data_IF_850424681135
#
_entry.id   IF_850424681135
#
_cell.length_a   1.000
_cell.length_b   1.000
_cell.length_c   1.000
_cell.angle_alpha   90.00
_cell.angle_beta   90.00
_cell.angle_gamma   90.00
#
_symmetry.space_group_name_H-M   'P 1'
#
loop_
_entity.id
_entity.type
_entity.pdbx_description
1 polymer ?
#
# COMPACT_ATOMS: atom_id res chain seq x y z
N UNK A 1 -14.68 8.82 42.65
CA UNK A 1 -14.39 9.01 41.11
C UNK A 1 -14.81 7.72 40.62
N UNK A 2 -15.64 7.52 39.63
CA UNK A 2 -15.99 6.46 39.29
C UNK A 2 -14.89 5.72 37.93
N UNK A 3 -14.94 4.31 37.85
CA UNK A 3 -13.91 3.34 37.27
C UNK A 3 -14.80 3.77 35.86
N UNK A 4 -14.46 4.51 34.82
CA UNK A 4 -15.26 4.35 33.66
C UNK A 4 -14.24 3.20 32.95
N UNK A 5 -14.58 1.93 33.28
CA UNK A 5 -14.48 0.34 32.40
C UNK A 5 -14.15 0.59 31.18
N UNK A 6 -13.00 -0.21 30.71
CA UNK A 6 -12.78 -0.53 29.32
C UNK A 6 -13.44 -0.79 28.50
N UNK A 7 -15.25 -1.05 28.65
CA UNK A 7 -16.37 -1.28 27.67
C UNK A 7 -16.48 -0.35 27.07
N UNK A 8 -16.62 1.26 28.04
CA UNK A 8 -16.95 2.24 26.97
C UNK A 8 -15.97 2.83 26.29
N UNK A 9 -14.78 2.91 26.52
CA UNK A 9 -13.93 3.27 25.44
C UNK A 9 -13.93 3.32 24.77
N UNK A 10 -14.05 1.31 24.45
CA UNK A 10 -14.05 0.17 23.00
C UNK A 10 -15.41 0.63 21.81
N UNK A 11 -16.76 1.05 22.89
CA UNK A 11 -18.12 1.12 21.98
C UNK A 11 -17.88 2.93 21.56
N UNK A 12 -17.11 4.05 22.21
CA UNK A 12 -16.61 4.65 21.63
C UNK A 12 -15.85 4.99 20.70
N UNK A 13 -14.40 4.09 20.94
CA UNK A 13 -14.35 4.15 19.45
C UNK A 13 -14.41 3.66 18.28
N UNK A 14 -15.29 2.54 18.12
CA UNK A 14 -15.73 1.48 17.76
C UNK A 14 -16.93 3.05 16.88
N UNK A 15 -18.05 3.41 17.62
CA UNK A 15 -18.89 4.50 16.87
C UNK A 15 -18.02 5.73 16.07
N UNK A 16 -16.56 5.74 16.10
CA UNK A 16 -15.96 6.92 15.96
C UNK A 16 -15.54 6.27 14.47
N UNK A 17 -14.95 5.14 14.39
CA UNK A 17 -14.36 4.19 13.31
C UNK A 17 -15.82 4.00 12.57
N UNK A 18 -16.89 3.94 12.54
CA UNK A 18 -17.71 3.83 11.71
C UNK A 18 -17.90 4.73 11.28
N UNK A 19 -18.22 5.83 11.89
CA UNK A 19 -18.71 7.23 11.75
C UNK A 19 -17.67 7.48 10.05
N UNK A 20 -16.55 7.06 10.86
CA UNK A 20 -15.59 7.73 9.85
C UNK A 20 -15.29 7.24 8.36
N UNK A 21 -15.81 5.76 8.46
CA UNK A 21 -15.83 4.79 6.99
C UNK A 21 -17.16 5.73 6.32
N UNK A 22 -18.04 5.57 7.37
CA UNK A 22 -19.50 5.85 6.38
C UNK A 22 -19.51 7.11 6.00
N UNK A 23 -18.85 8.47 6.63
CA UNK A 23 -18.94 9.85 5.97
C UNK A 23 -18.01 10.17 4.34
N UNK A 24 -17.11 8.78 3.93
CA UNK A 24 -16.79 8.62 2.54
C UNK A 24 -18.02 8.55 1.84
N UNK A 25 -18.26 9.75 0.46
CA UNK A 25 -18.98 9.52 -0.51
C UNK A 25 -19.02 7.70 -1.45
N UNK A 26 -20.28 7.24 -0.64
CA UNK A 26 -20.62 6.29 -1.29
C UNK A 26 -20.41 5.65 -0.22
N UNK A 27 -20.19 4.80 0.80
CA UNK A 27 -19.90 4.37 2.02
C UNK A 27 -20.97 3.96 3.02
N UNK A 28 -21.83 5.02 3.17
CA UNK A 28 -22.90 5.16 4.31
C UNK A 28 -23.42 4.08 5.03
N UNK A 29 -24.29 3.21 3.77
CA UNK A 29 -24.39 2.07 4.28
C UNK A 29 -23.48 0.69 4.19
N UNK A 30 -22.08 0.90 4.19
CA UNK A 30 -21.01 0.26 4.31
C UNK A 30 -21.47 -0.83 5.52
N UNK A 31 -21.46 -2.39 4.93
CA UNK A 31 -21.23 -3.38 5.89
C UNK A 31 -20.27 -3.58 6.61
N UNK A 32 -19.59 -3.57 8.19
CA UNK A 32 -18.75 -3.37 8.90
C UNK A 32 -18.56 -4.87 9.64
N UNK A 33 -18.20 -5.49 9.28
CA UNK A 33 -17.67 -7.08 9.97
C UNK A 33 -16.51 -7.05 10.61
N UNK A 34 -16.78 -8.34 11.73
CA UNK A 34 -15.57 -8.63 12.43
C UNK A 34 -14.85 -7.45 12.91
N UNK A 35 -15.27 -6.70 13.96
CA UNK A 35 -14.34 -5.48 14.50
C UNK A 35 -14.17 -6.06 15.79
N UNK A 36 -12.82 -5.39 16.02
CA UNK A 36 -12.05 -6.13 16.95
C UNK A 36 -11.13 -4.78 17.21
N UNK A 37 -10.80 -4.39 18.70
CA UNK A 37 -9.94 -3.76 19.35
C UNK A 37 -9.08 -4.71 20.24
N UNK A 38 -7.99 -4.88 19.68
CA UNK A 38 -6.58 -5.06 20.51
C UNK A 38 -5.20 -4.49 21.41
N UNK A 39 -5.80 -4.12 22.75
CA UNK A 39 -4.37 -3.24 23.72
C UNK A 39 -3.70 -3.91 23.38
N UNK A 40 -2.59 -3.32 22.76
CA UNK A 40 -0.87 -4.11 22.90
C UNK A 40 -0.26 -3.22 24.24
N UNK A 41 -0.37 -2.16 24.72
CA UNK A 41 -0.02 -1.58 25.71
C UNK A 41 -1.36 -0.47 26.13
N UNK A 42 -0.78 0.36 27.30
CA UNK A 42 -2.02 1.01 27.95
C UNK A 42 -1.97 2.13 26.97
N UNK A 43 -1.45 3.05 25.75
CA UNK A 43 -1.31 4.06 25.08
C UNK A 43 -1.78 3.17 23.62
N UNK A 44 -1.34 1.95 23.31
CA UNK A 44 -1.13 1.76 21.80
C UNK A 44 -2.38 1.09 21.72
N UNK A 45 -3.35 1.43 21.00
CA UNK A 45 -4.46 0.22 20.65
C UNK A 45 -4.88 -0.30 18.99
N UNK A 46 -5.05 -1.08 18.75
CA UNK A 46 -5.00 -1.58 17.14
C UNK A 46 -6.69 -2.07 16.83
N UNK A 47 -7.11 -1.79 15.97
CA UNK A 47 -8.43 -1.79 15.92
C UNK A 47 -8.56 -2.46 14.02
N UNK A 48 -8.79 -3.40 14.39
CA UNK A 48 -9.02 -4.39 13.00
C UNK A 48 -10.82 -4.39 12.67
N UNK A 49 -11.33 -4.47 11.30
CA UNK A 49 -12.58 -4.21 10.88
C UNK A 49 -12.39 -4.91 9.73
N UNK A 50 -13.57 -5.81 8.69
CA UNK A 50 -13.80 -6.16 7.62
C UNK A 50 -14.40 -5.55 7.00
N UNK A 51 -14.29 -4.81 5.81
CA UNK A 51 -15.27 -4.15 5.11
C UNK A 51 -15.25 -4.86 3.54
N UNK A 52 -16.05 -4.55 2.78
CA UNK A 52 -15.66 -5.23 0.90
C UNK A 52 -14.70 -4.50 0.53
N UNK A 53 -14.14 -4.92 -0.72
CA UNK A 53 -12.59 -4.70 -1.33
C UNK A 53 -13.00 -3.26 -1.78
N UNK A 54 -13.69 -2.95 -2.20
CA UNK A 54 -14.01 -1.46 -2.92
C UNK A 54 -14.81 -0.14 -1.44
N UNK A 55 -15.08 -0.98 -0.88
CA UNK A 55 -15.39 0.48 0.53
C UNK A 55 -13.87 0.46 1.20
N UNK A 56 -12.88 -0.65 0.88
CA UNK A 56 -11.69 -0.60 1.24
C UNK A 56 -10.58 0.47 0.91
N UNK A 57 -10.47 0.25 -0.63
CA UNK A 57 -10.13 0.86 -1.78
C UNK A 57 -10.81 2.29 -1.38
N UNK A 58 -11.61 2.90 -1.33
CA UNK A 58 -12.78 4.11 -1.15
C UNK A 58 -11.95 4.87 0.52
N UNK A 59 -12.30 4.01 1.64
CA UNK A 59 -11.94 4.31 2.86
C UNK A 59 -10.80 4.68 3.03
N UNK A 60 -9.61 3.86 2.38
CA UNK A 60 -8.44 3.95 2.74
C UNK A 60 -7.89 5.16 1.75
N UNK A 61 -8.26 5.58 0.36
CA UNK A 61 -7.79 6.35 -0.47
C UNK A 61 -8.38 8.31 0.27
N UNK A 62 -9.40 7.70 1.63
CA UNK A 62 -9.89 9.11 2.05
C UNK A 62 -9.29 9.15 3.42
N UNK A 63 -8.00 8.20 3.89
CA UNK A 63 -7.82 8.11 5.26
C UNK A 63 -7.06 9.41 6.03
N UNK A 64 -6.51 10.45 5.48
CA UNK A 64 -5.91 11.04 5.59
C UNK A 64 -7.13 12.25 6.11
N UNK A 65 -8.40 12.66 5.40
CA UNK A 65 -9.41 13.59 5.94
C UNK A 65 -10.61 12.77 7.09
N UNK A 66 -10.53 11.21 7.33
CA UNK A 66 -11.54 10.85 8.05
C UNK A 66 -10.51 10.63 9.47
N UNK A 67 -9.48 10.24 9.19
CA UNK A 67 -8.49 9.70 10.12
C UNK A 67 -8.41 11.40 11.23
N UNK A 68 -8.00 12.19 10.30
CA UNK A 68 -7.81 13.41 11.45
C UNK A 68 -8.78 14.02 12.22
N UNK A 69 -10.13 14.02 11.28
CA UNK A 69 -11.20 14.52 11.95
C UNK A 69 -11.89 13.35 13.70
N UNK A 70 -12.09 12.06 12.84
CA UNK A 70 -12.41 11.26 13.66
C UNK A 70 -11.11 10.61 14.41
N UNK A 71 -10.25 10.10 14.21
CA UNK A 71 -9.24 9.42 14.76
C UNK A 71 -8.02 10.09 14.77
N UNK A 72 -7.75 11.51 15.47
CA UNK A 72 -6.63 12.02 15.56
C UNK A 72 -5.97 11.22 16.65
N UNK A 73 -4.62 11.21 15.78
CA UNK A 73 -3.36 10.46 16.27
C UNK A 73 -3.09 9.23 15.86
N UNK A 74 -4.72 8.60 15.11
CA UNK A 74 -4.81 7.58 14.75
C UNK A 74 -3.35 7.01 13.71
N UNK A 75 -2.92 6.58 13.34
CA UNK A 75 -2.02 6.11 11.62
C UNK A 75 -3.12 4.62 11.53
N UNK A 76 -3.33 5.05 9.84
CA UNK A 76 -3.62 3.72 9.13
C UNK A 76 -2.62 2.62 8.49
N UNK A 77 -3.01 1.57 9.46
CA UNK A 77 -1.87 0.37 8.89
C UNK A 77 -2.67 -0.30 7.47
N UNK A 78 -1.42 0.61 6.62
CA UNK A 78 -1.47 -0.03 4.79
C UNK A 78 -1.45 -1.44 4.78
N UNK A 79 -2.18 -1.38 4.07
CA UNK A 79 -2.26 -2.76 3.23
C UNK A 79 -0.67 -3.96 3.55
N UNK A 80 -0.43 -4.96 3.92
CA UNK A 80 0.59 -5.53 3.56
C UNK A 80 1.09 -5.57 2.29
N UNK A 81 1.89 -4.58 1.67
CA UNK A 81 2.50 -4.79 0.60
C UNK A 81 4.13 -5.45 0.10
N UNK A 82 3.80 -6.50 -0.77
CA UNK A 82 5.43 -7.55 -0.85
C UNK A 82 6.24 -6.32 -2.29
N UNK A 83 7.40 -5.72 -1.59
CA UNK A 83 8.00 -5.21 -2.31
C UNK A 83 9.28 -5.55 -3.33
N UNK A 84 8.66 -5.69 -4.60
CA UNK A 84 10.09 -6.49 -5.18
C UNK A 84 10.88 -5.26 -6.58
N UNK A 85 12.79 -5.75 -6.56
CA UNK A 85 13.33 -4.74 -7.31
C UNK A 85 13.57 -5.14 -8.52
N UNK A 86 13.24 -4.24 -9.71
CA UNK A 86 13.08 -4.35 -10.87
C UNK A 86 14.27 -3.59 -11.48
N UNK A 87 15.56 -4.14 -12.23
CA UNK A 87 16.87 -3.71 -12.57
C UNK A 87 16.76 -3.36 -13.94
N UNK A 88 17.60 -2.12 -14.27
CA UNK A 88 17.56 -1.92 -16.00
C UNK A 88 16.65 -1.33 -16.62
N UNK A 89 15.83 -0.94 -15.85
CA UNK A 89 14.34 -0.02 -16.41
C UNK A 89 14.97 0.96 -17.19
N UNK A 90 14.11 1.07 -18.40
CA UNK A 90 14.23 1.84 -19.64
C UNK A 90 14.08 3.58 -18.62
N UNK A 91 14.86 4.05 -18.54
CA UNK A 91 14.22 5.82 -17.83
C UNK A 91 13.42 6.38 -19.12
N UNK A 92 13.94 6.42 -20.48
CA UNK A 92 13.11 7.23 -21.23
C UNK A 92 12.16 6.82 -21.07
N UNK A 93 11.15 5.79 -21.36
CA UNK A 93 10.48 4.60 -21.48
C UNK A 93 9.38 4.93 -20.19
N UNK A 94 10.04 4.42 -19.03
CA UNK A 94 9.26 4.53 -17.73
C UNK A 94 9.28 5.81 -16.99
N UNK A 95 10.27 6.93 -17.33
CA UNK A 95 10.56 8.41 -16.38
C UNK A 95 8.69 9.39 -16.78
N UNK A 96 7.90 9.90 -16.06
CA UNK A 96 7.19 10.43 -15.93
C UNK A 96 8.24 12.01 -16.39
N UNK A 97 7.61 12.84 -17.43
CA UNK A 97 8.42 14.01 -17.43
C UNK A 97 7.71 15.32 -16.49
N UNK A 98 6.61 15.38 -15.97
CA UNK A 98 6.38 16.48 -14.99
C UNK A 98 6.31 16.12 -14.28
N UNK A 99 7.11 14.75 -13.23
CA UNK A 99 6.98 14.57 -11.69
C UNK A 99 7.94 13.79 -11.67
N UNK A 100 8.81 13.78 -12.84
CA UNK A 100 10.44 12.97 -12.53
C UNK A 100 9.98 11.11 -11.89
N UNK A 101 9.07 10.69 -11.60
CA UNK A 101 8.40 9.54 -11.19
C UNK A 101 8.29 8.51 -12.15
N UNK A 102 7.84 7.42 -11.42
CA UNK A 102 7.51 6.25 -12.76
C UNK A 102 6.64 6.85 -12.97
N UNK A 103 6.09 6.75 -14.65
CA UNK A 103 5.29 7.06 -15.21
C UNK A 103 4.16 5.81 -15.13
N UNK A 104 2.73 6.80 -15.46
CA UNK A 104 1.52 4.99 -15.10
C UNK A 104 1.40 4.07 -15.87
N UNK A 105 1.87 4.44 -17.46
CA UNK A 105 2.22 3.41 -18.66
C UNK A 105 2.92 2.46 -18.44
N UNK A 106 4.12 2.85 -17.58
CA UNK A 106 5.48 1.98 -17.58
C UNK A 106 4.84 0.77 -16.39
N UNK A 107 3.98 1.41 -15.10
CA UNK A 107 3.29 0.58 -14.26
C UNK A 107 2.28 -0.80 -14.91
N UNK A 108 1.53 0.25 -15.58
CA UNK A 108 -0.19 -0.84 -16.56
C UNK A 108 0.93 -1.57 -17.52
N UNK A 109 1.76 -1.16 -17.72
CA UNK A 109 2.58 -2.17 -19.02
C UNK A 109 2.86 -3.85 -17.98
N UNK A 110 3.74 -2.98 -16.91
CA UNK A 110 4.40 -4.30 -16.29
C UNK A 110 3.37 -5.15 -15.50
N UNK A 111 2.28 -4.56 -15.02
CA UNK A 111 0.95 -5.42 -14.98
C UNK A 111 0.23 -6.37 -15.57
N UNK A 112 0.31 -5.69 -16.98
CA UNK A 112 -0.59 -6.26 -18.51
C UNK A 112 0.82 -7.54 -18.87
N UNK A 113 1.94 -7.58 -18.53
CA UNK A 113 2.46 -8.63 -19.47
C UNK A 113 2.95 -9.47 -18.13
N UNK A 114 2.90 -9.02 -16.93
CA UNK A 114 3.00 -10.41 -15.94
C UNK A 114 1.90 -10.82 -15.30
N UNK A 115 0.87 -10.31 -15.96
CA UNK A 115 -0.57 -10.85 -15.11
C UNK A 115 -0.63 -10.60 -13.54
N UNK A 116 0.02 -9.21 -12.91
CA UNK A 116 0.38 -8.78 -11.28
C UNK A 116 -0.79 -7.93 -11.58
N UNK A 117 -0.70 -7.49 -10.19
CA UNK A 117 -0.83 -6.09 -9.54
C UNK A 117 -0.05 -5.61 -8.46
N UNK A 118 0.01 -3.99 -8.78
CA UNK A 118 0.87 -2.99 -8.63
C UNK A 118 0.26 -1.98 -7.86
N UNK A 119 0.13 -1.76 -6.34
CA UNK A 119 -0.35 -0.85 -5.58
C UNK A 119 0.79 0.46 -5.52
N UNK A 120 2.04 0.13 -5.80
CA UNK A 120 2.72 1.51 -6.34
C UNK A 120 4.42 0.95 -7.11
N UNK A 121 4.20 1.98 -7.97
CA UNK A 121 6.20 1.49 -8.49
C UNK A 121 6.94 2.74 -7.95
N UNK A 122 8.09 3.03 -8.38
CA UNK A 122 8.67 3.76 -8.00
C UNK A 122 10.47 3.54 -8.37
N UNK A 123 10.81 4.76 -8.35
CA UNK A 123 12.98 4.63 -9.27
C UNK A 123 13.09 4.25 -7.07
N UNK A 124 14.01 3.43 -7.40
CA UNK A 124 15.08 3.27 -6.10
C UNK A 124 16.29 3.83 -6.79
N UNK A 125 16.02 5.44 -5.93
CA UNK A 125 16.82 6.59 -6.12
C UNK A 125 16.06 7.36 -6.86
N UNK A 126 16.89 8.59 -6.92
CA UNK A 126 16.31 9.78 -8.42
C UNK A 126 17.40 9.28 -9.39
N UNK A 127 16.61 8.96 -10.33
CA UNK A 127 17.47 8.19 -11.62
C UNK A 127 18.35 9.59 -11.88
N UNK A 128 19.37 9.31 -12.61
CA UNK A 128 20.85 9.94 -12.88
C UNK A 128 20.30 10.76 -14.31
N UNK A 129 20.48 11.89 -14.56
CA UNK A 129 20.06 12.11 -15.95
C UNK A 129 20.77 11.81 -16.71
N UNK A 130 21.84 11.31 -16.71
CA UNK A 130 22.92 10.83 -17.88
C UNK A 130 22.82 8.68 -17.95
N UNK A 131 22.10 8.29 -17.04
CA UNK A 131 22.04 7.11 -17.03
C UNK A 131 20.39 6.80 -17.75
N UNK A 132 20.98 5.67 -18.82
CA UNK A 132 20.34 5.06 -19.19
C UNK A 132 18.54 4.52 -18.87
N UNK A 133 19.32 3.64 -18.24
CA UNK A 133 18.47 2.92 -17.41
C UNK A 133 18.37 3.19 -15.90
N UNK A 134 17.80 2.60 -14.84
CA UNK A 134 17.44 2.73 -13.58
C UNK A 134 17.03 1.37 -13.10
N UNK A 135 17.02 1.42 -11.65
CA UNK A 135 16.25 0.45 -10.76
C UNK A 135 15.04 0.72 -10.43
N UNK A 136 13.90 0.35 -10.21
CA UNK A 136 12.39 0.32 -9.59
C UNK A 136 12.20 -0.24 -8.43
N UNK A 137 11.42 0.13 -7.69
CA UNK A 137 11.08 -0.92 -6.96
C UNK A 137 9.41 -0.81 -6.79
N UNK A 138 8.62 -2.29 -7.39
CA UNK A 138 7.42 -2.42 -7.50
C UNK A 138 6.77 -2.73 -6.48
N UNK A 139 5.71 -2.52 -5.19
CA UNK A 139 4.67 -2.87 -4.55
C UNK A 139 3.64 -3.87 -4.91
N UNK A 140 3.69 -4.97 -4.87
CA UNK A 140 2.42 -5.88 -5.10
C UNK A 140 1.50 -5.82 -4.18
N UNK A 141 0.31 -6.81 -4.60
CA UNK A 141 -1.24 -6.61 -3.76
C UNK A 141 -0.59 -7.74 -3.22
N UNK A 142 -0.13 -8.95 -3.28
CA UNK A 142 -0.26 -10.60 -2.85
C UNK A 142 1.49 -10.84 -2.79
N UNK A 143 1.71 -11.55 -1.21
CA UNK A 143 2.68 -12.65 -2.01
C UNK A 143 2.81 -13.88 -2.85
N UNK A 144 1.82 -14.35 -3.17
CA UNK A 144 1.88 -15.23 -4.45
C UNK A 144 2.41 -14.34 -5.50
N UNK A 145 1.68 -13.25 -5.94
CA UNK A 145 2.53 -12.47 -7.48
C UNK A 145 3.85 -12.55 -7.29
N UNK A 146 4.32 -12.24 -5.90
CA UNK A 146 5.52 -12.09 -5.77
C UNK A 146 6.39 -13.67 -6.05
N UNK A 147 5.67 -14.99 -5.15
CA UNK A 147 6.13 -15.86 -6.09
C UNK A 147 6.02 -16.64 -7.36
N UNK A 148 5.16 -16.46 -7.40
CA UNK A 148 4.80 -16.24 -9.31
C UNK A 148 6.14 -15.50 -9.88
N UNK A 149 6.48 -14.55 -9.86
CA UNK A 149 7.88 -14.06 -10.38
C UNK A 149 8.81 -14.62 -10.37
N UNK A 150 9.28 -15.13 -8.78
CA UNK A 150 10.39 -15.79 -8.88
C UNK A 150 10.22 -17.19 -9.46
N UNK A 151 9.25 -17.49 -9.65
CA UNK A 151 8.95 -19.04 -9.70
C UNK A 151 8.96 -19.25 -11.33
N UNK A 152 8.46 -18.10 -12.33
CA UNK A 152 8.71 -17.77 -13.59
C UNK A 152 10.43 -17.70 -13.75
N UNK A 153 10.58 -16.78 -13.17
CA UNK A 153 12.77 -16.36 -13.01
C UNK A 153 13.07 -17.81 -12.91
N UNK A 154 12.75 -18.55 -11.95
CA UNK A 154 13.70 -19.78 -11.84
C UNK A 154 13.74 -20.63 -12.87
N UNK A 155 12.63 -20.84 -13.53
CA UNK A 155 12.15 -21.74 -14.67
C UNK A 155 12.65 -21.20 -15.94
N UNK A 156 13.64 -20.25 -15.78
CA UNK A 156 13.82 -19.27 -16.96
C UNK A 156 12.73 -19.11 -18.17
N UNK A 157 11.46 -18.69 -17.47
CA UNK A 157 9.96 -17.78 -18.01
C UNK A 157 11.14 -16.46 -18.28
N UNK A 158 10.66 -15.64 -19.10
CA UNK A 158 10.55 -14.20 -19.38
C UNK A 158 9.67 -13.31 -18.19
N UNK A 159 10.23 -12.32 -17.69
CA UNK A 159 9.83 -11.11 -16.93
C UNK A 159 9.70 -10.38 -17.93
N UNK A 160 8.88 -9.42 -18.34
CA UNK A 160 8.58 -8.15 -19.35
C UNK A 160 8.25 -7.02 -18.15
N UNK A 161 9.29 -6.11 -18.87
CA UNK A 161 8.66 -4.69 -19.17
C UNK A 161 8.63 -4.05 -20.23
N UNK A 162 7.75 -3.45 -20.96
CA UNK A 162 7.89 -2.95 -22.42
C UNK A 162 8.33 -3.63 -23.29
N UNK A 163 8.18 -5.41 -23.58
CA UNK A 163 8.54 -6.35 -24.21
C UNK A 163 10.19 -6.44 -23.73
N UNK A 164 11.25 -6.22 -23.09
CA UNK A 164 12.16 -6.48 -22.75
C UNK A 164 12.17 -7.56 -21.49
N UNK A 165 12.88 -8.33 -21.21
CA UNK A 165 13.58 -9.20 -20.59
C UNK A 165 14.18 -8.63 -19.34
N UNK A 166 13.46 -8.77 -17.91
CA UNK A 166 14.19 -8.29 -16.66
C UNK A 166 14.45 -9.27 -15.59
N UNK A 167 15.19 -8.88 -14.53
CA UNK A 167 15.44 -10.09 -13.87
C UNK A 167 14.81 -9.02 -12.58
N UNK A 168 14.50 -9.96 -11.71
CA UNK A 168 13.32 -9.54 -10.52
C UNK A 168 13.97 -10.02 -9.18
N UNK A 169 14.43 -9.07 -8.30
CA UNK A 169 14.79 -9.57 -7.09
C UNK A 169 14.11 -9.12 -6.12
N UNK A 170 14.08 -9.65 -4.35
CA UNK A 170 13.69 -9.60 -3.53
C UNK A 170 13.58 -8.72 -2.72
N UNK A 171 13.03 -7.37 -2.39
CA UNK A 171 13.08 -6.08 -2.45
C UNK A 171 13.15 -5.66 -0.42
N UNK A 172 14.17 -6.00 0.41
CA UNK A 172 13.82 -5.36 1.82
C UNK A 172 13.63 -3.86 1.84
N UNK A 173 12.52 -3.12 2.05
CA UNK A 173 12.56 -1.77 2.16
C UNK A 173 12.92 -1.63 3.70
N UNK A 174 14.26 -0.79 4.11
CA UNK A 174 14.29 -0.55 5.33
C UNK A 174 13.13 0.71 5.76
N UNK A 175 12.86 -0.08 6.30
CA UNK A 175 11.49 1.28 7.44
C UNK A 175 12.51 2.17 8.90
N UNK A 176 12.67 3.10 7.67
CA UNK A 176 13.39 3.88 8.73
C UNK A 176 12.04 4.86 9.84
N UNK A 177 12.28 4.58 11.33
CA UNK A 177 11.19 4.87 11.84
C UNK A 177 11.01 6.89 11.45
N UNK A 178 9.99 6.90 11.08
CA UNK A 178 9.68 8.35 11.00
C UNK A 178 9.43 8.90 12.01
N UNK A 179 10.85 9.80 12.26
CA UNK A 179 11.28 10.83 13.11
C UNK A 179 10.04 11.63 13.34
N UNK A 180 9.26 11.68 14.44
CA UNK A 180 8.40 12.56 15.21
C UNK A 180 9.39 13.65 15.51
N UNK A 181 7.92 14.53 14.63
CA UNK A 181 8.49 16.07 15.08
C UNK A 181 7.69 16.46 16.03
#
# INVERSE_FOLDING_TARGET
>A
MEGRTGSDSDTRTKNCIFAAIRSNKGLKNVEIRRFMIRHTNKDVHLAYLNIDKEAEKIAGKNASDWIEVFLKGANLIEPTCYPVKIDFVSRIDATDQNTKGVNECAKQTFEAENHIEIKHMKWLGRPKESAACGSVVAKLDSREQVEKLFWMQAKGEEIFIFGSMFKVEKFYEKKKPAICH
#
